data_IF_942625331251
#
_entry.id   IF_942625331251
#
_cell.length_a   1.000
_cell.length_b   1.000
_cell.length_c   1.000
_cell.angle_alpha   90.00
_cell.angle_beta   90.00
_cell.angle_gamma   90.00
#
_symmetry.space_group_name_H-M   'P 1'
#
loop_
_entity.id
_entity.type
_entity.pdbx_description
1 polymer ?
#
# COMPACT_ATOMS: atom_id res chain seq x y z
N UNK A 1 -48.93 -41.21 38.22
CA UNK A 1 -49.22 -40.28 37.56
C UNK A 1 -47.98 -38.86 37.55
N UNK A 2 -47.25 -39.25 38.57
CA UNK A 2 -45.76 -37.80 38.54
C UNK A 2 -44.86 -38.64 37.68
N UNK A 3 -44.84 -39.66 37.25
CA UNK A 3 -43.58 -40.27 36.21
C UNK A 3 -43.87 -39.93 35.18
N UNK A 4 -44.73 -40.20 34.49
CA UNK A 4 -45.13 -39.72 33.02
C UNK A 4 -45.55 -38.03 32.83
N UNK A 5 -44.90 -37.29 33.43
CA UNK A 5 -45.19 -35.87 33.71
C UNK A 5 -43.40 -35.46 33.47
N UNK A 6 -42.66 -36.40 34.01
CA UNK A 6 -41.53 -36.35 34.28
C UNK A 6 -40.31 -36.18 32.96
N UNK A 7 -40.80 -37.46 31.62
CA UNK A 7 -40.48 -37.87 30.28
C UNK A 7 -40.99 -36.89 29.34
N UNK A 8 -42.68 -36.19 29.75
CA UNK A 8 -42.77 -35.18 28.41
C UNK A 8 -41.91 -33.75 28.73
N UNK A 9 -41.51 -33.42 30.17
CA UNK A 9 -40.42 -32.57 30.27
C UNK A 9 -39.30 -32.27 29.94
N UNK A 10 -38.35 -33.80 29.93
CA UNK A 10 -37.24 -34.07 29.56
C UNK A 10 -37.00 -33.58 28.13
N UNK A 11 -38.66 -34.78 27.36
CA UNK A 11 -38.68 -34.53 25.99
C UNK A 11 -38.56 -32.70 25.07
N UNK A 12 -39.66 -32.41 25.63
CA UNK A 12 -39.68 -30.63 25.43
C UNK A 12 -38.86 -30.01 25.85
N UNK A 13 -38.08 -30.52 26.77
CA UNK A 13 -36.46 -29.43 26.91
C UNK A 13 -35.29 -29.82 25.57
N UNK A 14 -35.40 -31.08 25.42
CA UNK A 14 -34.35 -31.42 24.27
C UNK A 14 -34.57 -31.05 23.30
N UNK A 15 -36.23 -30.74 22.44
CA UNK A 15 -36.84 -30.65 21.59
C UNK A 15 -36.35 -28.63 21.25
N UNK A 16 -36.34 -28.25 22.82
CA UNK A 16 -36.48 -26.94 22.60
C UNK A 16 -34.82 -26.43 22.36
N UNK A 17 -34.46 -27.22 23.14
CA UNK A 17 -32.77 -26.70 23.08
C UNK A 17 -31.65 -27.11 21.37
N UNK A 18 -32.57 -28.42 20.87
CA UNK A 18 -32.41 -28.32 19.90
C UNK A 18 -32.54 -27.06 18.11
N UNK A 19 -33.65 -26.68 18.52
CA UNK A 19 -33.58 -25.58 17.76
C UNK A 19 -33.05 -24.00 18.09
N UNK A 20 -32.91 -24.15 19.94
CA UNK A 20 -32.01 -23.21 19.78
C UNK A 20 -30.75 -23.21 19.60
N UNK A 21 -29.75 -23.82 19.50
CA UNK A 21 -28.33 -24.39 18.66
C UNK A 21 -28.98 -24.14 17.00
N UNK A 22 -29.82 -24.98 16.49
CA UNK A 22 -29.99 -24.85 14.95
C UNK A 22 -30.40 -23.32 14.36
N UNK A 23 -31.21 -22.38 15.70
CA UNK A 23 -31.17 -20.87 15.08
C UNK A 23 -29.97 -20.46 15.49
N UNK A 24 -29.19 -19.92 16.59
CA UNK A 24 -27.77 -19.77 16.62
C UNK A 24 -26.51 -20.22 15.69
N UNK A 25 -26.55 -21.40 15.10
CA UNK A 25 -25.90 -21.76 13.61
C UNK A 25 -26.57 -21.07 12.99
N UNK A 26 -27.89 -20.76 12.27
CA UNK A 26 -28.14 -20.26 11.18
C UNK A 26 -27.94 -18.81 11.44
N UNK A 27 -27.70 -18.06 12.48
CA UNK A 27 -27.41 -16.57 13.11
C UNK A 27 -26.40 -16.07 13.01
N UNK A 28 -25.22 -17.61 13.50
CA UNK A 28 -24.02 -17.56 13.05
C UNK A 28 -23.47 -17.36 12.09
N UNK A 29 -24.14 -18.55 11.04
CA UNK A 29 -23.42 -18.44 9.49
C UNK A 29 -24.31 -17.56 8.53
N UNK A 30 -25.00 -16.41 9.11
CA UNK A 30 -25.67 -15.37 8.01
C UNK A 30 -25.02 -14.58 8.50
N UNK A 31 -24.68 -13.72 9.65
CA UNK A 31 -24.36 -12.68 10.29
C UNK A 31 -22.70 -12.58 10.13
N UNK A 32 -22.02 -13.84 10.21
CA UNK A 32 -20.66 -14.36 9.82
C UNK A 32 -20.45 -14.23 8.17
N UNK A 33 -21.24 -14.63 7.35
CA UNK A 33 -21.05 -14.10 6.20
C UNK A 33 -21.66 -13.01 5.75
N UNK A 34 -22.02 -12.00 6.00
CA UNK A 34 -22.36 -10.60 5.83
C UNK A 34 -21.39 -9.78 6.40
N UNK A 35 -20.64 -9.97 7.60
CA UNK A 35 -19.87 -9.54 7.77
C UNK A 35 -18.26 -9.48 6.65
N UNK A 36 -18.46 -10.74 6.39
CA UNK A 36 -17.12 -10.95 5.80
C UNK A 36 -17.28 -10.38 4.22
N UNK A 37 -18.50 -10.13 3.51
CA UNK A 37 -18.56 -9.81 2.52
C UNK A 37 -18.66 -7.98 2.52
N UNK A 38 -18.79 -7.68 3.78
CA UNK A 38 -18.91 -6.24 3.99
C UNK A 38 -17.39 -5.77 4.03
N UNK A 39 -16.19 -6.55 4.33
CA UNK A 39 -15.35 -6.30 4.75
C UNK A 39 -14.20 -6.16 4.13
N UNK A 40 -14.28 -6.89 2.53
CA UNK A 40 -13.65 -7.16 1.22
C UNK A 40 -13.56 -6.12 0.39
N UNK A 41 -13.53 -4.71 0.42
CA UNK A 41 -13.50 -3.96 -0.71
C UNK A 41 -12.30 -3.39 -1.31
N UNK A 42 -11.05 -3.16 -0.73
CA UNK A 42 -10.02 -3.74 -1.85
C UNK A 42 -9.43 -4.76 -2.27
N UNK A 43 -10.08 -5.72 -2.04
CA UNK A 43 -10.30 -7.32 -3.09
C UNK A 43 -10.93 -6.98 -3.72
N UNK A 44 -11.73 -6.43 -3.99
CA UNK A 44 -12.60 -6.15 -5.45
C UNK A 44 -11.77 -5.10 -6.29
N UNK A 45 -10.85 -4.36 -5.65
CA UNK A 45 -10.27 -3.71 -6.84
C UNK A 45 -9.56 -4.47 -7.61
N UNK A 46 -9.28 -3.99 -9.28
CA UNK A 46 -8.62 -4.69 -10.15
C UNK A 46 -7.29 -5.34 -9.75
N UNK A 47 -6.40 -6.30 -10.21
CA UNK A 47 -5.52 -7.10 -9.42
C UNK A 47 -4.42 -5.91 -9.77
N UNK A 48 -4.09 -5.19 -10.83
CA UNK A 48 -3.32 -3.85 -10.79
C UNK A 48 -4.18 -3.52 -10.82
N UNK A 49 -4.24 -1.64 -9.51
CA UNK A 49 -4.65 -0.62 -9.70
C UNK A 49 -3.76 0.63 -10.89
N UNK A 50 -4.10 1.68 -10.48
CA UNK A 50 -3.84 3.12 -11.14
C UNK A 50 -3.55 3.11 -12.02
N UNK A 51 -4.02 2.20 -13.25
CA UNK A 51 -3.72 2.19 -14.64
C UNK A 51 -2.44 0.92 -14.73
N UNK A 52 -2.60 0.40 -13.90
CA UNK A 52 -1.99 -1.08 -14.36
C UNK A 52 -0.47 -1.14 -13.11
N UNK A 53 -0.23 -0.13 -13.06
CA UNK A 53 1.42 0.25 -11.93
C UNK A 53 0.97 -0.56 -10.63
N UNK A 54 0.42 -0.44 -10.15
CA UNK A 54 0.65 -1.20 -8.53
C UNK A 54 -0.31 -2.11 -8.48
N UNK A 55 0.17 -3.25 -7.94
CA UNK A 55 -0.15 -4.09 -7.12
C UNK A 55 -1.10 -4.06 -5.57
N UNK A 56 -2.48 -4.52 -6.21
CA UNK A 56 -3.24 -4.46 -5.28
C UNK A 56 -3.17 -4.83 -3.72
N UNK A 57 -2.35 -6.44 -4.03
CA UNK A 57 -1.87 -6.55 -2.92
C UNK A 57 -1.28 -5.71 -1.58
N UNK A 58 -0.34 -4.47 -1.66
CA UNK A 58 -0.42 -3.32 -1.16
C UNK A 58 -1.31 -2.79 -0.77
N UNK A 59 -1.72 -2.39 -1.57
CA UNK A 59 -3.18 -1.68 -0.68
C UNK A 59 -3.98 -2.53 0.36
N UNK A 60 -4.07 -3.98 0.26
CA UNK A 60 -4.99 -5.11 0.95
C UNK A 60 -3.93 -4.80 2.50
N UNK A 61 -2.29 -4.95 2.48
CA UNK A 61 -1.78 -5.18 3.27
C UNK A 61 -1.35 -3.71 4.06
N UNK A 62 -1.54 -2.52 3.32
CA UNK A 62 -1.00 -1.18 4.07
C UNK A 62 -2.68 -0.45 4.80
N UNK A 63 -3.77 -1.13 4.02
CA UNK A 63 -5.01 -0.49 4.66
C UNK A 63 -5.65 -0.95 5.02
N UNK A 64 -6.42 -0.61 6.09
CA UNK A 64 -7.33 -0.86 7.03
C UNK A 64 -8.56 -1.88 6.05
N UNK A 65 -9.30 -3.08 6.61
CA UNK A 65 -10.32 -3.80 5.89
C UNK A 65 -11.33 -2.93 5.86
N UNK A 66 -11.95 -2.83 4.73
CA UNK A 66 -13.40 -2.04 4.32
C UNK A 66 -14.43 -2.39 3.54
N UNK A 67 -15.62 -1.76 3.32
CA UNK A 67 -16.46 -1.95 2.65
C UNK A 67 -16.25 -1.62 1.28
N UNK A 68 -16.28 0.07 0.76
CA UNK A 68 -15.77 -0.27 -0.59
C UNK A 68 -14.19 0.46 -0.46
N UNK A 69 -13.51 0.39 -1.41
CA UNK A 69 -12.28 0.73 -2.00
C UNK A 69 -12.28 1.58 -3.05
N UNK A 70 -11.52 2.30 -3.50
CA UNK A 70 -11.59 2.96 -4.91
C UNK A 70 -10.25 3.45 -5.32
N UNK A 71 -9.79 3.15 -6.76
CA UNK A 71 -8.74 3.38 -6.87
C UNK A 71 -8.48 4.88 -7.84
N UNK A 72 -7.64 6.19 -7.72
CA UNK A 72 -7.45 7.50 -8.71
C UNK A 72 -5.89 7.53 -9.16
N UNK A 73 -5.68 7.91 -10.48
CA UNK A 73 -4.26 8.35 -10.64
C UNK A 73 -4.30 9.45 -11.75
N UNK A 74 -3.40 10.02 -11.37
CA UNK A 74 -3.00 11.14 -12.24
C UNK A 74 -1.72 11.23 -12.59
N UNK A 75 -2.19 11.32 -14.05
CA UNK A 75 -0.43 11.51 -14.76
C UNK A 75 -0.41 12.92 -15.52
N UNK A 76 0.52 13.84 -15.51
CA UNK A 76 0.93 14.81 -16.16
C UNK A 76 2.50 14.60 -16.71
N UNK A 77 2.17 15.09 -18.07
CA UNK A 77 3.87 15.06 -19.08
C UNK A 77 3.52 15.88 -20.24
N UNK A 78 4.31 17.23 -20.05
CA UNK A 78 4.45 18.48 -20.40
C UNK A 78 5.59 18.56 -20.54
N UNK A 79 6.72 19.18 -21.69
CA UNK A 79 7.88 19.84 -21.64
C UNK A 79 8.71 18.72 -21.06
N UNK A 80 9.35 19.71 -19.96
CA UNK A 80 10.28 18.71 -18.87
C UNK A 80 9.63 18.24 -17.40
N UNK A 81 8.51 18.15 -17.60
CA UNK A 81 7.78 18.06 -16.18
C UNK A 81 6.86 16.39 -16.94
N UNK A 82 7.76 15.69 -15.84
CA UNK A 82 6.76 14.09 -16.05
C UNK A 82 6.53 13.72 -14.45
N UNK A 83 5.31 13.67 -14.04
CA UNK A 83 4.79 13.25 -13.25
C UNK A 83 3.77 12.43 -12.77
N UNK A 84 3.62 11.21 -11.98
CA UNK A 84 2.46 10.51 -12.03
C UNK A 84 2.26 10.06 -10.18
N UNK A 85 0.74 9.98 -10.32
CA UNK A 85 0.43 9.70 -8.67
C UNK A 85 -1.13 8.60 -9.11
N UNK A 86 -0.89 7.91 -8.09
CA UNK A 86 -1.96 6.70 -7.57
C UNK A 86 -2.19 6.95 -6.07
N UNK A 87 -3.66 7.09 -6.04
CA UNK A 87 -4.10 7.25 -4.46
C UNK A 87 -5.06 5.85 -4.61
N UNK A 88 -5.22 4.91 -3.18
CA UNK A 88 -6.34 4.40 -2.90
C UNK A 88 -6.49 4.89 -1.71
N UNK A 89 -8.39 4.58 -2.47
CA UNK A 89 -9.25 5.30 -1.07
C UNK A 89 -10.06 4.39 -0.49
N UNK A 90 -10.50 4.51 0.97
CA UNK A 90 -11.33 3.10 1.90
C UNK A 90 -12.50 4.51 2.28
N UNK A 91 -13.64 3.45 2.23
CA UNK A 91 -14.96 4.31 2.92
C UNK A 91 -14.85 4.33 4.43
N UNK A 92 -13.86 3.96 5.21
CA UNK A 92 -13.37 4.41 6.49
C UNK A 92 -12.49 5.74 6.52
N UNK A 93 -11.84 5.85 5.25
CA UNK A 93 -11.07 7.32 5.39
C UNK A 93 -9.61 7.37 5.43
N UNK A 94 -9.29 6.33 5.44
CA UNK A 94 -7.75 6.14 4.93
C UNK A 94 -7.35 5.80 3.49
N UNK A 95 -6.03 6.56 3.28
CA UNK A 95 -5.73 6.49 2.14
C UNK A 95 -3.94 5.95 1.78
N UNK A 96 -3.97 5.36 0.67
CA UNK A 96 -3.00 5.09 0.67
C UNK A 96 -2.55 5.70 -1.10
N UNK A 97 -1.39 7.10 -0.75
CA UNK A 97 -1.04 7.98 -1.82
C UNK A 97 0.35 7.65 -2.20
N UNK A 98 0.49 7.87 -3.33
CA UNK A 98 2.24 7.83 -3.93
C UNK A 98 2.00 8.60 -4.78
N UNK A 99 3.14 9.18 -5.36
CA UNK A 99 3.70 10.69 -6.28
C UNK A 99 5.42 10.29 -6.60
N UNK A 100 5.14 10.56 -7.87
CA UNK A 100 6.40 10.10 -8.54
C UNK A 100 7.34 11.10 -9.68
N UNK A 101 8.11 11.89 -9.51
CA UNK A 101 8.27 12.95 -10.82
C UNK A 101 9.50 12.46 -11.17
N UNK A 102 9.83 12.88 -12.79
CA UNK A 102 11.37 13.23 -13.07
C UNK A 102 11.71 14.51 -12.32
N UNK A 103 13.02 14.34 -11.27
CA UNK A 103 13.81 15.42 -11.01
C UNK A 103 14.52 15.96 -11.79
N UNK A 104 15.78 16.85 -11.85
CA UNK A 104 17.35 16.82 -11.58
C UNK A 104 17.62 17.11 -10.15
N UNK A 105 18.24 15.91 -9.66
CA UNK A 105 18.70 15.72 -8.28
C UNK A 105 19.61 14.72 -8.37
N UNK A 106 20.49 14.81 -7.54
CA UNK A 106 21.73 13.58 -6.93
C UNK A 106 20.94 13.15 -5.86
N UNK A 107 21.50 11.51 -5.76
CA UNK A 107 21.69 11.52 -4.43
C UNK A 107 21.26 11.75 -3.08
N UNK A 108 22.51 12.60 -2.92
CA UNK A 108 23.22 13.14 -2.32
C UNK A 108 22.07 14.58 -1.54
N UNK A 109 21.43 15.72 -2.60
CA UNK A 109 20.81 15.99 -2.51
C UNK A 109 19.27 15.70 -2.35
N UNK A 110 18.92 14.66 -2.96
CA UNK A 110 17.59 13.91 -2.84
C UNK A 110 17.57 13.43 -1.28
N UNK A 111 18.67 12.55 -0.85
CA UNK A 111 18.59 12.54 1.26
C UNK A 111 18.63 13.85 1.79
N UNK A 112 19.18 14.63 1.80
CA UNK A 112 18.97 15.95 2.36
C UNK A 112 17.73 16.73 2.35
N UNK A 113 17.10 16.52 1.43
CA UNK A 113 15.88 17.33 0.68
C UNK A 113 14.37 16.54 1.55
N UNK A 114 14.84 15.11 1.48
CA UNK A 114 13.85 14.43 1.88
C UNK A 114 13.81 13.79 2.84
N UNK A 115 14.99 13.78 3.92
CA UNK A 115 15.62 13.01 5.24
C UNK A 115 15.59 14.11 6.22
N UNK A 116 16.09 15.29 5.51
CA UNK A 116 16.85 16.74 6.41
C UNK A 116 18.10 16.59 7.22
N UNK A 117 17.86 16.87 8.18
CA UNK A 117 18.91 16.76 9.78
C UNK A 117 18.49 15.41 10.12
N UNK A 118 17.47 14.82 10.20
CA UNK A 118 17.47 13.74 10.26
C UNK A 118 17.89 12.28 9.74
N UNK A 119 18.77 12.00 9.73
CA UNK A 119 19.28 10.79 8.84
C UNK A 119 19.40 9.78 9.43
N UNK A 120 19.15 10.00 11.65
CA UNK A 120 19.46 8.87 12.20
C UNK A 120 17.75 8.44 12.25
N UNK A 121 16.78 9.17 11.83
CA UNK A 121 15.45 8.99 12.12
C UNK A 121 14.93 7.82 10.80
N UNK A 122 15.95 7.42 10.11
CA UNK A 122 15.35 6.73 8.96
C UNK A 122 16.17 5.63 8.58
N UNK A 123 15.50 4.65 8.40
CA UNK A 123 16.23 2.90 7.33
C UNK A 123 16.36 3.44 6.20
N UNK A 124 17.68 3.16 5.24
CA UNK A 124 17.73 2.91 4.20
C UNK A 124 17.95 1.54 3.98
N UNK A 125 17.57 1.55 2.20
CA UNK A 125 18.02 0.32 1.84
C UNK A 125 18.58 0.89 0.36
N UNK A 126 19.78 0.18 -0.27
CA UNK A 126 19.95 0.42 -1.97
C UNK A 126 20.06 -1.07 -2.21
N UNK A 127 19.82 -0.71 -3.82
CA UNK A 127 20.31 -1.91 -4.50
C UNK A 127 20.77 -1.65 -6.30
N UNK A 128 21.54 -1.82 -6.74
CA UNK A 128 21.84 -1.41 -8.15
C UNK A 128 21.82 0.06 -8.83
N UNK A 129 22.11 1.10 -7.63
CA UNK A 129 21.83 2.61 -7.71
C UNK A 129 20.63 2.79 -7.06
N UNK A 130 20.23 2.20 -6.93
CA UNK A 130 17.96 2.80 -6.73
C UNK A 130 18.56 2.55 -5.03
N UNK A 131 17.97 3.93 -4.41
CA UNK A 131 17.65 3.88 -2.96
C UNK A 131 16.46 4.01 -2.38
N UNK A 132 15.88 3.52 -1.23
CA UNK A 132 14.83 3.87 -0.57
C UNK A 132 15.00 3.85 0.98
N UNK A 133 14.27 4.67 1.65
CA UNK A 133 14.01 4.69 2.72
C UNK A 133 12.40 5.04 3.21
N UNK A 134 12.98 5.20 4.69
CA UNK A 134 11.15 4.94 5.44
C UNK A 134 11.40 6.01 6.62
N UNK A 135 10.58 7.05 7.23
CA UNK A 135 11.07 7.34 8.32
C UNK A 135 10.32 6.77 9.42
N UNK A 136 11.26 6.64 10.78
CA UNK A 136 11.24 5.73 11.49
C UNK A 136 10.01 6.52 12.65
N UNK A 137 9.80 8.20 12.53
CA UNK A 137 9.13 8.71 13.97
C UNK A 137 7.66 8.65 13.04
N UNK A 138 7.42 8.55 11.84
CA UNK A 138 6.02 8.83 11.53
C UNK A 138 4.88 7.63 11.50
N UNK A 139 4.06 7.46 12.36
CA UNK A 139 3.15 6.78 12.33
C UNK A 139 2.33 6.57 10.90
N UNK A 140 2.35 7.82 9.97
CA UNK A 140 1.60 7.84 8.82
C UNK A 140 2.54 6.78 8.02
N UNK A 141 4.03 6.70 8.05
CA UNK A 141 4.83 5.48 7.48
C UNK A 141 4.83 6.45 6.16
N UNK A 142 5.77 7.27 6.28
CA UNK A 142 6.43 7.78 5.22
C UNK A 142 7.38 7.15 4.50
N UNK A 143 7.67 6.79 3.07
CA UNK A 143 8.76 6.50 2.01
C UNK A 143 9.26 7.31 1.21
N UNK A 144 10.34 7.09 0.89
CA UNK A 144 10.66 7.96 -0.28
C UNK A 144 11.75 6.97 -1.12
N UNK A 145 11.95 6.96 -2.35
CA UNK A 145 12.27 5.90 -3.24
C UNK A 145 13.38 7.22 -4.82
N UNK A 146 14.31 6.83 -4.88
CA UNK A 146 15.10 7.11 -5.91
C UNK A 146 15.57 6.01 -6.84
N UNK A 147 15.01 6.30 -8.34
CA UNK A 147 16.05 5.75 -9.55
C UNK A 147 16.51 6.44 -10.51
N UNK A 148 17.61 6.32 -10.72
CA UNK A 148 18.40 7.16 -11.77
C UNK A 148 17.97 6.83 -13.00
N UNK A 149 17.33 8.00 -13.73
CA UNK A 149 16.34 8.04 -14.83
C UNK A 149 17.19 8.88 -15.78
N UNK A 150 17.87 9.13 -17.34
CA UNK A 150 17.73 10.62 -17.81
C UNK A 150 16.43 9.70 -18.90
N UNK A 151 15.82 10.80 -19.03
CA UNK A 151 14.58 11.02 -19.51
C UNK A 151 14.80 10.83 -21.51
N UNK A 152 13.39 10.06 -22.10
CA UNK A 152 13.85 9.67 -23.91
C UNK A 152 14.69 11.23 -24.40
N UNK A 153 14.00 12.20 -23.98
CA UNK A 153 14.44 13.73 -25.10
C UNK A 153 15.39 14.28 -24.38
N UNK A 154 15.95 14.34 -23.15
CA UNK A 154 16.91 15.06 -22.44
C UNK A 154 18.18 13.95 -22.91
N UNK A 155 19.40 14.68 -22.81
CA UNK A 155 20.95 14.78 -22.51
C UNK A 155 21.27 14.02 -20.86
N UNK A 156 22.23 13.68 -20.50
CA UNK A 156 22.67 13.50 -18.88
C UNK A 156 23.38 14.99 -18.81
N UNK A 157 24.01 15.60 -19.75
CA UNK A 157 24.47 16.71 -19.46
C UNK A 157 24.16 18.10 -19.56
N UNK A 158 22.68 18.07 -19.73
CA UNK A 158 21.89 18.98 -19.42
C UNK A 158 21.36 19.20 -17.73
N UNK A 159 21.18 18.40 -16.95
CA UNK A 159 21.18 18.47 -15.63
C UNK A 159 22.26 18.82 -15.58
N UNK A 160 21.94 19.76 -13.93
CA UNK A 160 22.49 20.89 -13.63
C UNK A 160 23.38 19.87 -12.04
N UNK A 161 22.71 18.49 -11.91
CA UNK A 161 22.97 17.79 -11.12
C UNK A 161 23.40 16.14 -12.09
N UNK A 162 21.82 15.80 -11.60
CA UNK A 162 21.92 14.09 -12.42
C UNK A 162 20.09 14.06 -12.47
N UNK A 163 19.67 13.51 -13.62
CA UNK A 163 18.09 13.03 -13.59
C UNK A 163 18.10 12.30 -13.02
N UNK A 164 16.76 12.31 -12.51
CA UNK A 164 16.19 10.62 -11.79
C UNK A 164 14.73 10.68 -11.26
N UNK A 165 14.13 9.86 -11.38
CA UNK A 165 12.87 9.59 -10.73
C UNK A 165 12.81 9.66 -9.55
N UNK A 166 12.04 10.64 -8.64
CA UNK A 166 11.92 10.12 -7.20
C UNK A 166 10.61 10.17 -6.77
N UNK A 167 10.32 9.41 -5.64
CA UNK A 167 9.01 8.99 -5.48
C UNK A 167 8.76 9.04 -3.94
N UNK A 168 7.55 9.27 -3.55
CA UNK A 168 6.98 9.37 -2.24
C UNK A 168 6.17 8.92 -2.03
N UNK A 169 5.69 7.97 -0.80
CA UNK A 169 4.23 7.45 -0.90
C UNK A 169 4.02 7.56 1.00
N UNK A 170 2.42 7.74 1.20
CA UNK A 170 2.58 7.42 2.78
C UNK A 170 1.15 7.08 2.63
N UNK A 171 0.61 6.85 3.89
CA UNK A 171 -0.82 6.23 4.17
C UNK A 171 -1.12 7.70 5.37
N UNK A 172 -2.32 7.68 4.95
CA UNK A 172 -3.45 8.93 5.23
C UNK A 172 -4.50 8.42 6.11
N UNK A 173 -4.55 8.54 7.51
CA UNK A 173 -5.83 7.77 8.28
C UNK A 173 -4.77 6.43 9.01
N UNK A 174 -5.53 5.67 9.28
CA UNK A 174 -5.68 4.24 10.20
C UNK A 174 -4.74 3.44 8.48
N UNK A 175 -3.52 2.82 9.01
CA UNK A 175 -3.00 1.69 8.46
C UNK A 175 -3.69 0.36 9.08
N UNK A 176 -3.26 -0.53 8.42
CA UNK A 176 -3.88 -2.35 8.41
C UNK A 176 -2.71 -2.90 9.46
N UNK A 177 -1.42 -2.06 9.45
CA UNK A 177 -0.05 -2.74 9.68
C UNK A 177 0.75 -1.20 10.47
N UNK A 178 1.35 -1.82 10.95
CA UNK A 178 2.39 -0.58 11.93
C UNK A 178 3.69 -0.69 11.84
N UNK A 179 4.51 0.60 12.50
CA UNK A 179 6.15 0.41 12.24
C UNK A 179 6.46 -0.64 11.08
N UNK A 180 7.70 -1.53 10.82
CA UNK A 180 8.51 -1.88 10.22
C UNK A 180 7.88 -2.30 8.95
N UNK A 181 6.59 -3.17 9.43
CA UNK A 181 5.76 -3.78 8.40
C UNK A 181 5.03 -2.56 7.48
N UNK A 182 4.48 -1.44 8.02
CA UNK A 182 3.87 -0.26 7.54
C UNK A 182 5.27 0.01 6.36
N UNK A 183 6.45 0.59 6.85
CA UNK A 183 7.66 1.31 6.29
C UNK A 183 7.76 0.22 4.93
N UNK A 184 7.97 -0.44 5.13
CA UNK A 184 7.85 -1.80 3.84
C UNK A 184 7.04 -1.83 2.64
N UNK A 185 5.94 -1.81 3.49
CA UNK A 185 4.90 -1.59 2.42
C UNK A 185 4.50 -0.26 1.73
N UNK A 186 4.92 0.46 2.49
CA UNK A 186 4.67 1.60 1.92
C UNK A 186 6.28 2.17 0.67
N UNK A 187 6.78 1.63 0.79
CA UNK A 187 8.18 1.65 0.47
C UNK A 187 8.18 0.52 -0.39
N UNK A 188 7.09 -0.21 -0.64
CA UNK A 188 7.04 -0.89 -1.88
C UNK A 188 6.17 -0.45 -3.23
N UNK A 189 5.35 -0.01 -2.62
CA UNK A 189 4.43 0.80 -3.01
C UNK A 189 5.31 2.05 -3.95
N UNK A 190 5.60 3.02 -3.32
CA UNK A 190 6.52 4.15 -3.73
C UNK A 190 7.22 4.01 -4.50
N UNK A 191 7.96 2.22 -4.89
CA UNK A 191 9.00 1.59 -5.72
C UNK A 191 7.83 1.60 -7.12
N UNK A 192 6.84 0.96 -6.92
CA UNK A 192 6.17 0.63 -8.04
C UNK A 192 5.37 1.80 -8.74
N UNK A 193 5.40 3.31 -7.65
CA UNK A 193 4.76 4.22 -8.46
C UNK A 193 5.85 4.29 -9.50
N UNK A 194 7.53 5.09 -8.63
CA UNK A 194 8.35 5.16 -9.37
C UNK A 194 8.59 4.10 -10.66
N UNK A 195 8.66 3.27 -10.46
CA UNK A 195 9.04 2.02 -11.90
C UNK A 195 7.65 2.47 -13.00
N UNK A 196 6.45 2.88 -12.60
CA UNK A 196 5.29 2.33 -13.77
C UNK A 196 5.93 4.17 -14.32
N UNK A 197 6.85 5.39 -12.97
CA UNK A 197 6.87 6.63 -14.08
C UNK A 197 8.59 6.61 -14.79
N UNK A 198 9.26 5.72 -14.37
CA UNK A 198 10.56 5.36 -15.15
C UNK A 198 10.23 4.68 -16.57
N UNK A 199 8.96 3.73 -16.49
CA UNK A 199 8.39 3.64 -17.89
C UNK A 199 7.64 4.61 -18.68
N UNK A 200 6.91 5.22 -18.06
CA UNK A 200 6.30 6.68 -18.70
C UNK A 200 7.52 7.66 -19.40
N UNK A 201 8.46 8.38 -18.67
CA UNK A 201 9.53 8.53 -18.89
C UNK A 201 10.22 8.51 -19.86
N UNK A 202 10.39 6.84 -20.58
CA UNK A 202 11.25 6.18 -21.21
C UNK A 202 12.51 6.30 -21.01
N UNK A 203 12.81 6.27 -19.79
CA UNK A 203 14.32 6.37 -19.46
C UNK A 203 15.59 5.81 -19.92
N UNK A 204 16.56 6.52 -21.01
CA UNK A 204 17.70 5.44 -21.09
C UNK A 204 18.85 5.06 -20.15
N UNK A 205 19.31 4.45 -20.44
CA UNK A 205 20.31 3.47 -19.72
C UNK A 205 19.31 2.96 -18.33
N UNK A 206 18.05 2.32 -18.72
CA UNK A 206 17.79 1.79 -17.05
C UNK A 206 18.69 1.48 -16.56
N UNK A 207 18.54 1.19 -15.25
CA UNK A 207 19.34 0.68 -14.10
C UNK A 207 18.38 -0.91 -13.81
N UNK A 208 19.19 -1.79 -14.11
CA UNK A 208 18.44 -3.14 -14.03
C UNK A 208 17.13 -3.34 -12.53
N UNK A 209 15.97 -3.08 -13.07
CA UNK A 209 14.79 -2.71 -11.99
C UNK A 209 14.97 -4.26 -11.64
N UNK A 210 15.63 -4.21 -10.21
CA UNK A 210 15.02 -5.51 -9.37
C UNK A 210 13.22 -5.35 -9.02
N UNK A 211 12.95 -6.70 -9.58
CA UNK A 211 11.34 -6.78 -9.36
C UNK A 211 10.78 -6.92 -7.60
N UNK A 212 11.52 -6.42 -6.80
CA UNK A 212 11.40 -6.11 -5.41
C UNK A 212 12.83 -5.83 -4.92
N UNK A 213 12.72 -4.30 -3.87
CA UNK A 213 13.59 -3.75 -2.92
C UNK A 213 13.81 -5.08 -1.96
N UNK A 214 15.59 -5.13 -1.16
CA UNK A 214 15.91 -5.13 0.06
C UNK A 214 14.47 -4.66 1.07
N UNK A 215 14.90 -5.72 1.77
CA UNK A 215 13.98 -5.43 2.92
C UNK A 215 14.75 -4.58 4.24
N UNK A 216 13.77 -3.87 4.85
CA UNK A 216 14.41 -3.12 5.81
C UNK A 216 14.76 -4.24 6.76
N UNK A 217 15.50 -4.31 7.66
CA UNK A 217 16.13 -5.43 8.96
C UNK A 217 15.01 -4.91 9.91
N UNK A 218 14.73 -6.05 10.33
CA UNK A 218 13.97 -5.63 11.95
C UNK A 218 14.53 -5.25 12.64
N UNK A 219 13.92 -4.15 12.85
CA UNK A 219 15.21 -3.79 14.50
C UNK A 219 15.20 -4.89 15.80
#
# INVERSE_FOLDING_TARGET
>A
MAESTRETERAATRYAVKWIVLSLVILSLLGGGAWFALTTGLERLPKKMCDGAVERDLAIRALPRTRTADDSYDQRSGGTEIEYACRVYTSAGSILTGRAEVNDVSPATWVEHFVGASQHDAVKVSVGGIEAMARLDQESGISYVYVPCVPRDFRAEDASEAYAVTAEASVVGDGRVSGAALRQVVTDFAYQVAVHTVDLAQCQGRPSLPGKLPRYAAP
#
